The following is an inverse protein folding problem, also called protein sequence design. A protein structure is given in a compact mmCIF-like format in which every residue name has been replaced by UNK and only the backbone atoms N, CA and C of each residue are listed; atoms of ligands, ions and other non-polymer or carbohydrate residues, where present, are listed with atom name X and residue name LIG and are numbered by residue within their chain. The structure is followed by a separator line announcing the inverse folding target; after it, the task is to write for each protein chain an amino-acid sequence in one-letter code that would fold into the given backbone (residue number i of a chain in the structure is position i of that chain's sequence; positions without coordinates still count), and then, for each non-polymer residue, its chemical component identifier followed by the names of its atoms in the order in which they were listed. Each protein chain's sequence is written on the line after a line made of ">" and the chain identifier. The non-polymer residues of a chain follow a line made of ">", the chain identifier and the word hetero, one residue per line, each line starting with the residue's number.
data_IF_447127350897
#
_entry.id   IF_447127350897
#
_cell.length_a   1.000
_cell.length_b   1.000
_cell.length_c   1.000
_cell.angle_alpha   90.00
_cell.angle_beta   90.00
_cell.angle_gamma   90.00
#
_symmetry.space_group_name_H-M   'P 1'
#
loop_
_entity.id
_entity.type
_entity.pdbx_description
1 polymer ?
#
# COMPACT_ATOMS: atom_id res chain seq x y z
N UNK A 1 14.09 -0.86 19.37
CA UNK A 1 14.43 -0.20 17.95
C UNK A 1 13.56 0.71 17.28
N UNK A 2 14.31 1.92 17.04
CA UNK A 2 13.95 3.21 16.23
C UNK A 2 13.73 2.55 14.84
N UNK A 3 12.73 1.98 14.34
CA UNK A 3 12.17 1.68 13.01
C UNK A 3 12.02 2.91 12.44
N UNK A 4 12.47 3.39 11.34
CA UNK A 4 11.88 4.69 10.50
C UNK A 4 10.66 4.40 10.21
N UNK A 5 9.94 5.48 10.18
CA UNK A 5 8.53 5.19 9.17
C UNK A 5 8.69 5.24 7.69
N UNK A 6 9.67 5.41 7.35
CA UNK A 6 9.88 5.11 5.75
C UNK A 6 10.27 4.27 5.18
N UNK A 7 9.36 3.23 5.65
CA UNK A 7 9.60 1.44 5.19
C UNK A 7 7.72 1.10 5.15
N UNK A 8 7.46 0.32 3.33
CA UNK A 8 6.21 -0.11 3.98
C UNK A 8 6.08 -1.33 4.90
N UNK A 9 7.24 -1.71 5.76
CA UNK A 9 7.01 -2.73 6.31
C UNK A 9 6.43 -2.17 7.74
N UNK A 10 7.06 -1.22 8.05
CA UNK A 10 6.69 -0.33 9.55
C UNK A 10 4.99 -0.63 9.63
N UNK A 11 4.31 0.13 8.84
CA UNK A 11 2.25 -0.22 8.61
C UNK A 11 2.18 -1.19 9.44
N UNK A 12 2.57 -2.49 8.57
CA UNK A 12 2.30 -3.68 8.98
C UNK A 12 2.69 -3.55 10.17
N UNK A 13 3.55 -3.64 10.85
CA UNK A 13 4.41 -3.79 11.96
C UNK A 13 3.61 -2.97 13.20
N UNK A 14 3.25 -1.85 12.85
CA UNK A 14 2.37 -1.11 13.83
C UNK A 14 1.03 -1.46 14.30
N UNK A 15 0.32 -2.39 12.84
CA UNK A 15 -0.55 -3.34 13.34
C UNK A 15 -0.54 -4.78 13.99
N UNK A 16 0.29 -5.16 14.10
CA UNK A 16 1.24 -6.08 14.79
C UNK A 16 1.12 -5.64 16.21
N UNK A 17 1.23 -4.71 16.39
CA UNK A 17 1.69 -4.49 17.54
C UNK A 17 0.57 -3.65 18.33
N UNK A 18 -0.71 -4.23 18.01
CA UNK A 18 -1.69 -3.63 18.35
C UNK A 18 -2.88 -4.25 18.63
N UNK A 19 -2.45 -5.80 17.96
CA UNK A 19 -3.13 -7.46 17.93
C UNK A 19 -4.58 -6.85 16.78
N UNK A 20 -4.23 -5.99 15.82
CA UNK A 20 -5.00 -5.72 14.61
C UNK A 20 -4.19 -6.26 13.90
N UNK A 21 -3.74 -7.43 13.97
CA UNK A 21 -3.08 -8.02 12.35
C UNK A 21 -3.45 -9.35 12.54
N UNK A 22 -4.55 -10.21 13.03
CA UNK A 22 -4.93 -11.58 12.79
C UNK A 22 -4.74 -12.50 12.17
N UNK A 23 -4.28 -11.93 10.59
CA UNK A 23 -4.12 -12.00 9.27
C UNK A 23 -2.68 -11.78 8.49
N UNK A 24 -1.63 -11.31 9.90
CA UNK A 24 -0.03 -10.95 8.83
C UNK A 24 0.84 -12.24 9.64
N UNK A 25 1.57 -12.46 8.90
CA UNK A 25 3.20 -13.29 9.23
C UNK A 25 3.97 -12.14 9.20
N UNK A 26 4.94 -12.08 10.13
CA UNK A 26 6.39 -11.51 9.72
C UNK A 26 7.02 -12.54 9.56
N UNK A 27 8.38 -12.84 9.19
CA UNK A 27 9.30 -13.79 8.88
C UNK A 27 10.68 -12.89 9.20
N UNK A 28 11.54 -13.07 9.77
CA UNK A 28 12.98 -12.56 9.95
C UNK A 28 14.33 -13.51 9.76
N UNK A 29 15.19 -13.13 9.25
CA UNK A 29 16.17 -14.37 9.05
C UNK A 29 16.98 -14.53 10.59
N UNK A 30 17.16 -13.65 11.30
CA UNK A 30 17.64 -13.73 13.20
C UNK A 30 16.85 -13.25 13.76
N UNK A 31 16.87 -13.56 15.09
CA UNK A 31 16.41 -12.72 15.85
C UNK A 31 17.53 -12.88 17.15
N UNK A 32 17.30 -11.54 18.62
CA UNK A 32 16.70 -10.26 18.12
C UNK A 32 17.13 -9.20 16.71
N UNK A 33 18.28 -9.11 16.19
CA UNK A 33 19.30 -8.82 15.31
C UNK A 33 19.28 -9.03 14.05
N UNK A 34 18.31 -9.26 13.30
CA UNK A 34 17.39 -9.74 12.02
C UNK A 34 18.28 -8.25 11.48
N UNK A 35 18.89 -9.05 10.10
CA UNK A 35 19.09 -8.22 8.96
C UNK A 35 18.02 -7.99 8.17
N UNK A 36 16.75 -9.12 7.60
CA UNK A 36 15.79 -9.31 6.64
C UNK A 36 14.76 -9.34 7.36
N UNK A 37 13.49 -8.91 7.44
CA UNK A 37 12.06 -8.87 7.89
C UNK A 37 11.35 -8.71 6.45
N UNK A 38 10.43 -9.76 6.05
CA UNK A 38 9.68 -10.15 5.52
C UNK A 38 7.96 -10.54 5.77
N UNK A 39 6.86 -9.39 5.54
CA UNK A 39 5.59 -9.73 6.33
C UNK A 39 4.50 -9.83 4.96
N UNK A 40 4.00 -10.55 5.05
CA UNK A 40 2.31 -11.27 4.32
C UNK A 40 1.77 -11.45 4.80
N UNK A 41 0.49 -11.38 4.13
CA UNK A 41 -0.52 -12.45 4.83
C UNK A 41 -1.15 -13.47 4.79
N UNK A 42 -1.39 -13.94 5.96
CA UNK A 42 -1.86 -15.04 6.47
C UNK A 42 -2.88 -15.89 5.46
N UNK A 43 -3.84 -15.05 5.40
CA UNK A 43 -5.17 -15.14 5.01
C UNK A 43 -5.23 -15.38 3.41
N UNK A 44 -4.70 -16.32 3.00
CA UNK A 44 -4.84 -16.77 1.39
C UNK A 44 -5.99 -17.15 1.53
N UNK A 45 -7.21 -16.32 1.64
CA UNK A 45 -8.67 -16.59 0.75
C UNK A 45 -8.59 -16.71 -0.70
N UNK A 46 -9.63 -17.72 -1.17
CA UNK A 46 -9.50 -17.93 -2.26
C UNK A 46 -10.06 -16.49 -3.03
N UNK A 47 -9.66 -16.00 -3.41
CA UNK A 47 -9.18 -14.57 -4.36
C UNK A 47 -8.13 -13.22 -3.80
N UNK A 48 -7.66 -13.69 -2.25
CA UNK A 48 -6.08 -12.90 -2.27
C UNK A 48 -4.87 -13.22 -3.41
N UNK A 49 -5.45 -12.82 -4.32
CA UNK A 49 -3.94 -12.85 -5.16
C UNK A 49 -3.33 -12.01 -5.27
N UNK A 50 -3.23 -10.88 -4.60
CA UNK A 50 -2.20 -10.16 -4.49
C UNK A 50 -1.63 -10.40 -3.06
N UNK A 51 -0.53 -11.60 -3.01
CA UNK A 51 0.58 -12.09 -2.75
C UNK A 51 1.73 -11.58 -2.10
N UNK A 52 1.55 -10.21 -1.89
CA UNK A 52 2.36 -8.69 -1.64
C UNK A 52 3.29 -9.78 -0.45
N UNK A 53 4.42 -9.51 -0.70
CA UNK A 53 5.40 -9.30 0.05
C UNK A 53 6.24 -8.47 0.71
N UNK A 54 5.89 -7.39 1.71
CA UNK A 54 6.56 -6.67 1.93
C UNK A 54 8.28 -6.77 2.79
N UNK A 55 8.85 -6.09 2.04
CA UNK A 55 10.53 -6.35 2.35
C UNK A 55 11.21 -5.09 2.83
N UNK A 56 11.98 -5.12 3.93
CA UNK A 56 12.83 -4.75 5.16
C UNK A 56 14.38 -5.31 5.01
N UNK A 57 14.89 -4.55 4.59
CA UNK A 57 16.62 -5.01 5.00
C UNK A 57 17.53 -3.93 5.25
N UNK A 58 18.60 -4.37 6.19
CA UNK A 58 19.45 -4.01 6.17
C UNK A 58 20.60 -4.19 5.28
N UNK A 59 21.08 -5.28 4.78
CA UNK A 59 21.72 -5.97 4.06
C UNK A 59 21.12 -7.03 2.77
N UNK A 60 22.13 -6.21 1.56
CA UNK A 60 21.44 -7.51 0.83
C UNK A 60 22.04 -8.52 0.23
N UNK A 61 22.79 -8.98 1.00
CA UNK A 61 23.76 -10.04 1.05
C UNK A 61 22.31 -11.21 1.64
N UNK A 62 22.02 -10.89 2.95
CA UNK A 62 21.16 -11.45 3.19
C UNK A 62 20.13 -11.82 2.80
N UNK A 63 19.84 -10.88 1.94
CA UNK A 63 18.45 -10.74 1.41
C UNK A 63 18.27 -11.58 0.33
N UNK A 64 19.54 -11.87 -0.52
CA UNK A 64 19.67 -12.59 -1.53
C UNK A 64 20.09 -13.84 -1.16
N UNK A 65 20.22 -13.96 0.16
CA UNK A 65 21.11 -15.65 0.40
C UNK A 65 19.10 -15.89 0.83
N UNK A 66 18.67 -15.56 1.17
CA UNK A 66 16.86 -16.03 1.37
C UNK A 66 16.29 -16.30 0.48
N UNK A 67 16.44 -15.14 -1.09
CA UNK A 67 15.99 -15.38 -2.20
C UNK A 67 16.36 -16.86 -2.76
N UNK A 68 17.82 -16.85 -2.69
CA UNK A 68 18.06 -17.98 -3.43
C UNK A 68 18.16 -19.29 -2.40
N UNK A 69 18.09 -19.16 -1.29
CA UNK A 69 18.39 -20.66 -0.44
C UNK A 69 17.78 -21.19 0.37
N UNK A 70 16.66 -20.24 0.98
CA UNK A 70 16.20 -20.99 2.05
C UNK A 70 14.72 -21.54 1.66
N UNK A 71 14.20 -21.81 0.56
CA UNK A 71 13.26 -22.01 0.02
C UNK A 71 11.57 -21.66 0.48
N UNK A 72 12.26 -20.32 1.27
CA UNK A 72 10.92 -19.32 1.74
C UNK A 72 10.15 -18.39 0.38
N UNK A 73 10.82 -18.40 -1.08
CA UNK A 73 9.91 -17.91 -1.77
C UNK A 73 9.83 -19.41 -3.07
N UNK A 74 8.12 -19.87 -3.16
CA UNK A 74 7.72 -20.66 -3.96
C UNK A 74 7.91 -20.12 -5.39
N UNK A 75 9.03 -19.91 -6.36
CA UNK A 75 8.55 -19.35 -7.38
C UNK A 75 8.39 -20.29 -8.84
N UNK A 76 7.81 -21.22 -8.23
CA UNK A 76 6.71 -21.94 -9.07
C UNK A 76 5.47 -21.43 -9.16
N UNK A 77 4.68 -20.47 -8.41
CA UNK A 77 3.56 -19.97 -7.95
C UNK A 77 3.69 -17.87 -8.49
N UNK A 78 2.99 -17.20 -8.43
CA UNK A 78 3.24 -15.81 -8.81
C UNK A 78 3.47 -15.46 -7.41
N UNK A 79 4.31 -14.36 -6.96
CA UNK A 79 4.12 -13.91 -6.09
C UNK A 79 4.49 -12.23 -6.38
N UNK A 80 4.51 -11.06 -5.17
CA UNK A 80 4.56 -9.77 -6.01
C UNK A 80 5.52 -9.28 -4.33
N UNK A 81 6.39 -8.50 -4.65
CA UNK A 81 7.46 -8.11 -3.89
C UNK A 81 7.65 -6.87 -3.79
N UNK A 82 7.52 -5.91 -2.68
CA UNK A 82 7.80 -4.59 -3.07
C UNK A 82 9.12 -4.46 -1.73
N UNK A 83 10.11 -3.87 -2.43
CA UNK A 83 11.41 -3.84 -2.00
C UNK A 83 12.24 -2.22 -2.58
N UNK A 84 12.90 -1.30 -1.84
CA UNK A 84 13.71 -0.62 -2.28
C UNK A 84 14.57 -1.03 -3.58
N UNK A 85 14.08 0.04 -4.29
CA UNK A 85 14.94 -0.26 -6.06
C UNK A 85 16.43 -0.18 -6.04
N UNK A 86 17.45 0.26 -5.18
CA UNK A 86 18.19 0.09 -4.33
C UNK A 86 18.76 -1.88 -4.77
N UNK A 87 17.89 -2.54 -4.61
CA UNK A 87 18.58 -3.54 -4.71
C UNK A 87 17.71 -4.64 -6.39
N UNK A 88 17.19 -3.64 -7.14
CA UNK A 88 16.75 -3.98 -8.77
C UNK A 88 17.55 -4.97 -9.04
N UNK A 89 18.86 -4.85 -9.43
CA UNK A 89 19.87 -5.32 -9.73
C UNK A 89 20.18 -6.83 -9.45
N UNK A 90 20.17 -6.93 -8.14
CA UNK A 90 19.70 -8.09 -7.42
C UNK A 90 19.04 -9.02 -7.70
N UNK A 91 18.04 -8.75 -7.62
CA UNK A 91 16.39 -9.12 -7.89
C UNK A 91 16.20 -9.58 -9.15
N UNK A 92 16.80 -9.13 -10.43
CA UNK A 92 17.09 -9.53 -12.25
C UNK A 92 17.72 -10.98 -11.65
N UNK A 93 19.15 -10.48 -11.04
CA UNK A 93 20.27 -11.57 -11.25
C UNK A 93 19.27 -12.87 -10.44
N UNK A 94 19.06 -13.08 -9.19
CA UNK A 94 17.99 -13.70 -8.68
C UNK A 94 17.11 -14.52 -9.73
N UNK A 95 16.27 -13.68 -10.13
CA UNK A 95 15.21 -14.20 -11.12
C UNK A 95 15.37 -15.46 -12.00
N UNK A 96 16.45 -14.36 -13.09
CA UNK A 96 17.31 -14.91 -13.93
C UNK A 96 18.07 -16.68 -13.32
N UNK A 97 18.93 -16.44 -12.47
CA UNK A 97 19.40 -17.49 -12.05
C UNK A 97 18.32 -18.52 -11.57
N UNK A 98 16.83 -18.30 -11.12
CA UNK A 98 15.72 -19.13 -10.87
C UNK A 98 15.16 -19.62 -12.20
N UNK A 99 15.23 -18.72 -13.16
CA UNK A 99 14.60 -19.32 -14.50
C UNK A 99 13.29 -18.49 -14.24
N UNK A 100 12.87 -17.67 -13.88
CA UNK A 100 11.27 -17.12 -13.80
C UNK A 100 11.35 -15.75 -14.42
N UNK A 101 10.31 -15.62 -14.95
CA UNK A 101 10.03 -14.13 -15.75
C UNK A 101 9.83 -13.06 -14.59
N UNK A 102 11.01 -11.94 -14.45
CA UNK A 102 10.12 -10.91 -13.70
C UNK A 102 9.55 -9.87 -14.74
N UNK A 103 8.49 -9.07 -13.54
CA UNK A 103 7.91 -7.45 -14.11
C UNK A 103 7.94 -6.79 -12.65
N UNK A 104 8.70 -5.43 -13.77
CA UNK A 104 8.49 -4.08 -12.74
C UNK A 104 7.27 -3.44 -12.85
N UNK A 105 6.33 -3.46 -11.94
CA UNK A 105 4.78 -3.58 -11.77
C UNK A 105 4.60 -1.90 -11.77
N UNK A 106 5.40 -1.72 -10.83
CA UNK A 106 4.97 0.48 -10.59
C UNK A 106 6.16 0.58 -10.14
N UNK A 107 7.07 1.69 -9.52
CA UNK A 107 7.46 2.44 -8.54
C UNK A 107 7.22 3.57 -8.45
N UNK A 108 7.34 3.72 -7.03
CA UNK A 108 6.33 4.91 -6.23
C UNK A 108 7.14 5.50 -4.92
N UNK A 109 7.38 6.95 -5.43
CA UNK A 109 7.26 7.57 -4.28
C UNK A 109 6.76 7.23 -3.40
N UNK A 110 7.83 7.24 -1.77
CA UNK A 110 7.07 6.46 -0.41
C UNK A 110 6.82 8.43 0.12
N UNK A 111 5.93 8.55 0.17
CA UNK A 111 5.31 10.14 0.98
C UNK A 111 4.54 10.14 2.36
N UNK A 112 5.89 10.62 3.79
CA UNK A 112 5.09 10.39 4.69
C UNK A 112 4.91 11.95 5.47
N UNK A 113 3.80 12.50 6.14
CA UNK A 113 3.24 13.81 7.27
C UNK A 113 3.72 12.95 8.63
N UNK A 114 4.48 13.45 9.57
CA UNK A 114 4.73 13.19 10.46
C UNK A 114 3.97 13.49 11.29
N UNK A 115 3.17 14.84 10.87
CA UNK A 115 2.65 15.66 11.68
C UNK A 115 1.47 16.52 10.73
N UNK A 116 0.13 16.06 11.13
CA UNK A 116 -0.67 17.10 10.47
C UNK A 116 -1.42 17.98 11.07
N UNK A 117 -0.94 18.35 12.14
CA UNK A 117 -1.44 20.18 12.95
C UNK A 117 -1.61 20.92 12.02
N UNK A 118 -0.46 20.92 11.05
CA UNK A 118 -0.84 22.37 9.47
C UNK A 118 -1.58 21.86 8.90
N UNK A 119 -2.23 20.75 8.57
CA UNK A 119 -3.54 20.37 7.27
C UNK A 119 -4.44 21.42 8.25
N UNK A 120 -4.36 22.71 7.39
CA UNK A 120 -5.51 23.69 7.15
C UNK A 120 -6.45 22.74 7.00
N UNK A 121 -7.81 22.91 7.75
CA UNK A 121 -9.18 22.49 7.35
C UNK A 121 -9.51 23.00 5.73
N UNK A 122 -10.12 22.16 4.80
CA UNK A 122 -10.62 22.27 3.28
C UNK A 122 -11.58 23.55 3.53
N UNK A 123 -11.69 24.85 2.77
CA UNK A 123 -12.93 26.05 2.74
C UNK A 123 -14.05 25.55 1.76
N UNK A 124 -13.66 24.25 1.24
CA UNK A 124 -14.71 23.87 0.66
C UNK A 124 -16.10 23.20 1.38
N UNK A 125 -17.19 23.08 1.82
CA UNK A 125 -18.46 22.61 2.04
C UNK A 125 -18.65 21.27 1.57
N UNK A 126 -18.25 20.32 1.80
CA UNK A 126 -18.68 19.08 1.13
C UNK A 126 -19.16 17.77 2.12
N UNK A 127 -19.96 17.19 1.95
CA UNK A 127 -20.43 15.89 2.62
C UNK A 127 -19.40 14.67 3.14
N UNK A 128 -18.28 14.93 3.91
CA UNK A 128 -17.51 14.03 4.15
C UNK A 128 -18.24 12.78 5.06
N UNK A 129 -17.65 11.79 4.86
CA UNK A 129 -18.04 10.18 5.41
C UNK A 129 -17.20 9.46 4.76
N UNK A 130 -17.59 8.09 5.35
CA UNK A 130 -16.75 6.66 5.32
C UNK A 130 -16.84 6.09 3.89
N UNK A 131 -16.46 5.15 3.33
CA UNK A 131 -17.25 3.99 2.82
C UNK A 131 -17.82 3.02 3.56
N UNK A 132 -18.96 2.47 2.90
CA UNK A 132 -18.95 1.58 3.48
C UNK A 132 -19.11 0.28 2.19
N UNK A 133 -19.77 -0.89 2.48
CA UNK A 133 -19.83 -2.04 2.14
C UNK A 133 -20.48 -1.47 0.48
N UNK A 134 -21.46 -1.33 0.31
CA UNK A 134 -22.41 -1.00 -0.48
C UNK A 134 -21.69 -0.13 -1.82
N UNK A 135 -20.42 0.18 -1.49
CA UNK A 135 -19.63 1.07 -2.52
C UNK A 135 -18.20 0.15 -3.16
N UNK A 136 -18.31 -1.08 -2.60
CA UNK A 136 -16.83 -1.50 -3.07
C UNK A 136 -17.13 -2.05 -4.82
N UNK A 137 -17.96 -1.95 -4.93
CA UNK A 137 -17.91 -2.17 -6.87
C UNK A 137 -17.59 -0.98 -7.67
N UNK A 138 -18.21 0.44 -7.02
CA UNK A 138 -17.89 1.65 -7.63
C UNK A 138 -16.23 1.72 -7.68
N UNK A 139 -15.78 1.64 -5.93
CA UNK A 139 -14.53 1.66 -5.73
C UNK A 139 -13.54 -0.01 -6.96
N UNK A 140 -13.85 -0.89 -6.61
CA UNK A 140 -13.54 -1.70 -7.67
C UNK A 140 -13.49 -0.69 -9.20
N UNK A 141 -14.48 -1.12 -9.53
CA UNK A 141 -14.55 -0.62 -11.15
C UNK A 141 -13.52 0.55 -11.51
N UNK A 142 -13.64 1.40 -10.75
CA UNK A 142 -12.55 2.30 -11.05
C UNK A 142 -11.35 2.37 -10.62
N UNK A 143 -10.46 1.22 -9.53
CA UNK A 143 -9.17 1.07 -9.32
C UNK A 143 -8.77 0.34 -10.96
N UNK A 144 -7.56 1.35 -11.32
CA UNK A 144 -6.68 0.32 -12.39
C UNK A 144 -6.25 -1.10 -12.42
N UNK A 145 -5.84 -1.47 -11.35
CA UNK A 145 -5.51 -2.69 -10.67
C UNK A 145 -6.61 -3.88 -10.75
N UNK A 146 -7.80 -3.48 -10.79
CA UNK A 146 -8.96 -4.10 -10.66
C UNK A 146 -9.01 -5.78 -11.40
N UNK A 147 -9.56 -6.79 -10.18
CA UNK A 147 -9.76 -7.54 -10.85
C UNK A 147 -11.45 -8.42 -9.98
N UNK A 148 -12.03 -9.20 -10.12
CA UNK A 148 -13.13 -10.09 -9.03
C UNK A 148 -12.62 -10.07 -8.25
N UNK A 149 -11.13 -10.26 -7.93
CA UNK A 149 -10.84 -10.97 -6.74
C UNK A 149 -10.17 -10.13 -5.94
N UNK A 150 -9.87 -8.68 -6.82
CA UNK A 150 -9.66 -7.65 -5.48
C UNK A 150 -10.89 -6.95 -4.66
N UNK A 151 -12.11 -7.67 -4.91
CA UNK A 151 -13.30 -6.98 -4.12
C UNK A 151 -12.58 -7.29 -2.88
N UNK A 152 -12.47 -8.62 -2.73
CA UNK A 152 -12.57 -8.94 -0.99
C UNK A 152 -11.35 -8.07 -0.54
N UNK A 153 -9.98 -7.69 -1.12
CA UNK A 153 -9.10 -6.62 -0.39
C UNK A 153 -9.64 -5.47 0.01
N UNK A 154 -10.78 -5.05 -0.84
CA UNK A 154 -11.54 -3.27 -0.89
C UNK A 154 -12.29 -3.57 0.44
N UNK A 155 -13.12 -4.70 0.53
CA UNK A 155 -14.07 -5.07 1.49
C UNK A 155 -13.41 -5.01 3.10
N UNK A 156 -12.34 -5.90 3.41
CA UNK A 156 -11.42 -5.80 4.06
C UNK A 156 -10.59 -4.29 4.34
N UNK A 157 -10.05 -3.69 3.41
CA UNK A 157 -9.77 -2.37 3.59
C UNK A 157 -11.00 -1.40 4.58
N UNK A 158 -12.28 -1.41 3.71
CA UNK A 158 -13.33 -0.59 4.36
C UNK A 158 -14.08 -1.17 5.30
N UNK A 159 -13.98 -2.48 6.02
CA UNK A 159 -14.54 -2.76 7.01
C UNK A 159 -13.35 -3.03 8.23
N UNK A 160 -12.17 -3.17 8.14
CA UNK A 160 -11.39 -3.13 9.51
C UNK A 160 -10.54 -1.53 9.44
N UNK A 161 -10.56 -0.49 8.43
CA UNK A 161 -9.98 0.53 8.54
C UNK A 161 -10.74 1.80 7.98
N UNK A 162 -9.74 2.61 8.49
CA UNK A 162 -9.97 4.66 8.20
C UNK A 162 -10.23 4.54 6.80
N UNK A 163 -11.59 4.89 6.42
CA UNK A 163 -11.37 6.06 5.09
C UNK A 163 -12.16 6.58 4.86
N UNK A 164 -12.40 8.11 3.59
CA UNK A 164 -12.38 9.08 3.83
C UNK A 164 -13.34 9.38 2.58
N UNK A 165 -14.35 9.28 2.25
CA UNK A 165 -15.22 9.82 0.92
C UNK A 165 -16.38 11.31 0.81
N UNK A 166 -16.53 11.70 -0.27
CA UNK A 166 -17.57 12.98 -0.65
C UNK A 166 -18.45 12.21 -0.92
N UNK A 167 -19.86 12.65 -0.48
CA UNK A 167 -20.94 11.95 -0.90
C UNK A 167 -21.71 13.18 -2.19
N UNK A 168 -22.30 12.47 -2.95
CA UNK A 168 -23.42 13.31 -4.00
C UNK A 168 -24.39 13.62 -2.86
N UNK A 169 -25.63 14.21 -3.20
CA UNK A 169 -27.10 14.46 -2.69
C UNK A 169 -27.41 13.24 -2.46
N UNK A 170 -27.50 11.92 -3.29
CA UNK A 170 -28.61 10.88 -4.01
C UNK A 170 -27.42 9.99 -2.78
N UNK A 171 -25.88 10.22 -2.39
CA UNK A 171 -25.27 9.13 -1.76
C UNK A 171 -24.44 8.80 -2.07
N UNK A 172 -24.10 8.88 -2.88
CA UNK A 172 -22.79 8.15 -4.16
C UNK A 172 -21.70 8.56 -3.57
N UNK A 173 -20.77 7.79 -3.89
CA UNK A 173 -19.18 8.59 -3.34
C UNK A 173 -18.78 8.87 -4.88
N UNK A 174 -18.57 10.46 -4.83
CA UNK A 174 -17.62 10.97 -6.14
C UNK A 174 -16.30 10.95 -5.83
N UNK A 175 -15.26 10.91 -4.28
CA UNK A 175 -14.10 10.81 -4.15
C UNK A 175 -14.37 9.89 -2.95
N UNK A 176 -12.75 9.67 -3.23
CA UNK A 176 -12.52 8.48 -2.08
C UNK A 176 -11.14 8.63 -1.56
N UNK A 177 -10.40 8.16 -0.35
CA UNK A 177 -9.38 7.40 -0.12
C UNK A 177 -9.60 6.41 0.53
N UNK A 178 -8.88 5.49 0.97
CA UNK A 178 -8.90 4.07 1.55
C UNK A 178 -7.78 4.03 2.11
N UNK A 179 -7.79 3.33 3.45
CA UNK A 179 -6.73 2.62 3.91
C UNK A 179 -5.94 1.24 3.63
N UNK A 180 -4.77 0.96 3.00
CA UNK A 180 -4.51 -0.52 2.67
C UNK A 180 -4.37 -0.61 4.15
N UNK A 181 -4.18 -2.38 4.32
CA UNK A 181 -3.56 -3.21 5.33
C UNK A 181 -2.24 -2.98 5.95
N UNK A 182 -1.64 -2.50 4.99
CA UNK A 182 0.09 -1.43 5.60
C UNK A 182 -0.17 -0.42 5.92
N UNK A 183 -1.61 0.14 6.03
CA UNK A 183 -1.78 1.31 6.70
C UNK A 183 -1.86 2.28 5.69
N UNK A 184 -0.62 2.54 4.44
CA UNK A 184 -0.90 3.10 3.80
C UNK A 184 -2.17 3.92 3.15
N UNK A 185 -1.90 5.29 2.63
CA UNK A 185 -2.94 5.86 2.18
C UNK A 185 -3.47 5.31 0.54
N UNK A 186 -4.47 4.74 0.37
CA UNK A 186 -4.11 4.66 -1.24
C UNK A 186 -5.61 4.13 -1.75
N UNK A 187 -6.03 4.16 -2.96
CA UNK A 187 -6.82 4.51 -4.15
C UNK A 187 -7.57 5.45 -4.23
N UNK A 188 -6.71 6.47 -3.63
CA UNK A 188 -7.51 7.98 -4.11
C UNK A 188 -8.25 8.13 -5.27
N UNK A 189 -9.73 8.44 -5.61
CA UNK A 189 -10.13 8.76 -6.88
C UNK A 189 -11.00 9.67 -6.07
N UNK A 190 -11.07 10.67 -7.59
CA UNK A 190 -12.09 11.71 -7.80
C UNK A 190 -12.94 11.45 -9.00
N UNK A 191 -14.22 11.31 -9.51
CA UNK A 191 -14.93 10.68 -10.48
C UNK A 191 -14.61 11.94 -11.06
N UNK A 192 -14.61 11.92 -12.79
CA UNK A 192 -14.01 13.22 -13.61
C UNK A 192 -15.18 14.19 -13.66
N UNK A 193 -16.24 14.30 -13.82
CA UNK A 193 -17.37 15.27 -13.59
C UNK A 193 -17.01 15.76 -12.03
N UNK A 194 -16.46 15.49 -11.22
CA UNK A 194 -16.09 15.97 -9.96
C UNK A 194 -14.83 16.33 -9.71
N UNK A 195 -13.91 16.42 -10.62
CA UNK A 195 -12.43 16.74 -9.69
C UNK A 195 -12.45 18.12 -10.48
N UNK A 196 -11.29 18.68 -10.01
CA UNK A 196 -10.86 20.37 -9.58
C UNK A 196 -12.16 21.00 -8.82
N UNK A 197 -13.09 20.73 -7.77
CA UNK A 197 -13.80 21.25 -6.84
C UNK A 197 -12.86 20.69 -5.48
N UNK A 198 -11.58 20.38 -5.55
CA UNK A 198 -10.87 20.29 -4.08
C UNK A 198 -11.40 18.99 -3.34
N UNK A 199 -12.06 18.44 -3.88
CA UNK A 199 -12.28 17.05 -3.39
C UNK A 199 -11.30 15.76 -2.97
N UNK A 200 -10.60 15.76 -3.44
CA UNK A 200 -9.51 14.85 -3.63
C UNK A 200 -8.49 15.41 -2.21
N UNK A 201 -8.16 16.76 -1.94
CA UNK A 201 -7.73 17.69 -1.00
C UNK A 201 -8.35 17.43 -0.45
N UNK A 202 -10.23 17.05 0.03
CA UNK A 202 -10.67 17.23 1.46
C UNK A 202 -10.68 15.90 1.81
N UNK A 203 -10.87 15.02 0.98
CA UNK A 203 -10.48 13.58 1.66
C UNK A 203 -9.40 13.05 2.13
N UNK A 204 -7.98 13.63 1.99
CA UNK A 204 -6.50 12.87 2.07
C UNK A 204 -6.87 13.80 3.15
N UNK A 205 -7.11 15.30 3.41
CA UNK A 205 -7.20 15.71 4.78
C UNK A 205 -7.92 15.19 5.77
N UNK A 206 -9.08 14.64 5.12
CA UNK A 206 -9.76 13.81 5.87
C UNK A 206 -9.25 12.70 7.17
N UNK A 207 -9.12 11.93 5.82
CA UNK A 207 -8.39 10.69 6.14
C UNK A 207 -7.09 10.36 7.67
N UNK A 208 -6.02 11.94 6.68
CA UNK A 208 -4.92 12.38 7.10
C UNK A 208 -4.88 12.19 8.95
N UNK A 209 -5.76 13.53 9.18
CA UNK A 209 -6.21 13.73 10.43
C UNK A 209 -6.58 12.48 10.96
N UNK A 210 -7.57 11.77 10.38
CA UNK A 210 -8.59 10.67 11.39
C UNK A 210 -7.26 9.43 11.58
N UNK A 211 -6.87 9.18 10.90
CA UNK A 211 -5.36 8.12 10.87
C UNK A 211 -4.18 8.73 12.19
N UNK A 212 -3.95 9.89 11.84
CA UNK A 212 -2.82 10.64 12.80
C UNK A 212 -3.76 10.65 14.66
N UNK A 213 -5.43 10.98 14.77
CA UNK A 213 -5.93 10.86 16.08
C UNK A 213 -6.21 9.30 16.73
N UNK A 214 -6.22 8.64 15.67
CA UNK A 214 -6.54 7.19 15.88
C UNK A 214 -4.66 6.52 16.27
N UNK A 215 -3.56 7.17 16.01
CA UNK A 215 -2.44 7.35 16.54
C UNK A 215 -1.84 5.59 15.36
N UNK A 216 -2.51 6.19 13.99
CA UNK A 216 -1.89 5.12 12.81
C UNK A 216 -0.75 6.20 11.93
N UNK A 217 0.61 5.58 11.94
CA UNK A 217 1.20 6.20 10.51
C UNK A 217 0.42 6.96 9.64
N UNK A 218 1.09 8.14 8.98
CA UNK A 218 0.32 8.62 7.75
C UNK A 218 1.25 9.19 6.59
N UNK A 219 1.26 8.01 5.61
CA UNK A 219 1.93 8.03 4.24
C UNK A 219 1.30 7.23 3.31
N UNK A 220 1.96 7.42 2.21
CA UNK A 220 0.92 6.90 1.15
C UNK A 220 2.24 6.55 0.11
N UNK A 221 2.23 5.37 -1.22
CA UNK A 221 2.56 5.39 -2.51
C UNK A 221 2.02 5.92 -3.63
N UNK A 222 3.10 6.73 -4.34
CA UNK A 222 2.71 7.25 -5.45
C UNK A 222 3.35 6.91 -6.33
N UNK A 223 2.95 6.89 -7.80
CA UNK A 223 3.86 6.08 -8.68
C UNK A 223 4.33 7.55 -9.53
N UNK A 224 5.65 7.03 -9.64
CA UNK A 224 6.61 8.72 -10.36
C UNK A 224 5.88 9.04 -11.69
N UNK A 225 5.06 8.50 -12.36
CA UNK A 225 4.39 9.45 -13.29
C UNK A 225 2.92 9.81 -12.76
N UNK A 226 2.56 9.86 -11.74
CA UNK A 226 1.07 10.43 -11.02
C UNK A 226 1.64 11.98 -10.36
N UNK A 227 2.48 12.59 -11.26
CA UNK A 227 2.76 14.27 -10.91
C UNK A 227 1.67 15.00 -10.18
N UNK A 228 0.14 14.54 -10.75
CA UNK A 228 -1.06 15.11 -9.98
C UNK A 228 -1.16 14.74 -8.62
N UNK A 229 -1.34 13.38 -7.98
CA UNK A 229 -1.22 13.30 -6.75
C UNK A 229 0.40 13.66 -6.05
N UNK A 230 1.20 13.51 -6.75
CA UNK A 230 2.64 14.06 -6.06
C UNK A 230 2.52 15.26 -5.39
N UNK A 231 2.06 16.40 -6.65
CA UNK A 231 1.75 17.60 -6.01
C UNK A 231 0.93 17.90 -5.14
N UNK A 232 -0.20 17.15 -4.81
CA UNK A 232 -1.35 17.24 -3.93
C UNK A 232 -0.98 17.02 -2.71
N UNK A 233 -0.35 15.99 -2.83
CA UNK A 233 0.23 15.59 -1.07
C UNK A 233 1.63 16.17 -0.90
N UNK A 234 2.29 16.81 -1.60
CA UNK A 234 3.44 18.14 -1.58
C UNK A 234 2.59 19.17 -0.65
N UNK A 235 1.74 19.44 -1.88
CA UNK A 235 0.84 20.91 -1.25
C UNK A 235 -0.39 20.83 0.30
N UNK A 236 -0.05 19.41 0.53
CA UNK A 236 -0.59 19.00 1.84
C UNK A 236 0.81 18.96 3.10
N UNK A 237 1.66 19.17 2.55
CA UNK A 237 3.16 18.90 3.65
C UNK A 237 3.36 17.79 3.65
N UNK A 238 2.82 16.91 3.06
CA UNK A 238 3.64 15.77 2.95
C UNK A 238 5.16 15.36 2.26
N UNK A 239 6.15 14.94 2.95
CA UNK A 239 7.62 14.48 2.30
C UNK A 239 7.95 13.59 2.10
N UNK A 240 8.93 13.27 1.21
CA UNK A 240 9.36 11.84 0.70
C UNK A 240 11.38 12.03 0.95
N UNK A 241 12.12 10.99 0.88
CA UNK A 241 13.37 10.63 1.11
C UNK A 241 13.48 10.83 -0.49
N UNK A 242 14.44 11.94 -0.71
CA UNK A 242 14.55 11.46 -2.51
C UNK A 242 15.48 10.07 -2.81
N UNK A 243 16.15 9.56 -2.08
CA UNK A 243 16.78 8.34 -2.05
C UNK A 243 16.37 7.36 -2.06
N UNK A 244 15.38 6.95 -1.36
CA UNK A 244 14.24 6.63 -1.01
C UNK A 244 13.32 6.23 -2.66
N UNK A 245 13.34 5.15 -2.93
CA UNK A 245 11.85 4.62 -3.94
C UNK A 245 11.98 2.91 -3.93
N UNK A 246 10.17 2.78 -3.74
CA UNK A 246 9.90 1.32 -3.75
C UNK A 246 9.25 0.78 -4.84
N UNK A 247 9.82 -0.16 -5.07
CA UNK A 247 9.15 -0.59 -6.25
C UNK A 247 8.20 -2.60 -5.99
N UNK A 248 7.12 -2.42 -7.11
CA UNK A 248 6.57 -3.67 -6.76
C UNK A 248 7.12 -4.56 -7.92
N UNK A 249 7.72 -5.97 -7.66
CA UNK A 249 7.97 -6.66 -8.38
C UNK A 249 7.13 -8.00 -8.38
N UNK A 250 6.41 -8.53 -9.67
CA UNK A 250 5.79 -9.58 -9.61
C UNK A 250 6.66 -10.30 -10.55
N UNK A 251 7.11 -11.99 -9.49
CA UNK A 251 7.66 -13.05 -10.29
C UNK A 251 6.74 -14.02 -10.78
N UNK A 252 7.16 -14.51 -12.10
CA UNK A 252 6.21 -15.52 -12.21
C UNK A 252 4.79 -15.32 -12.95
N UNK A 253 4.00 -15.77 -13.19
CA UNK A 253 3.11 -15.26 -13.98
C UNK A 253 1.50 -15.64 -13.64
N UNK A 254 0.69 -14.86 -13.16
CA UNK A 254 -0.60 -14.57 -12.66
C UNK A 254 -1.43 -16.32 -13.54
N UNK A 255 -1.60 -17.04 -12.63
CA UNK A 255 -2.24 -18.31 -13.28
C UNK A 255 -4.12 -18.09 -12.53
N UNK A 256 -4.54 -18.22 -14.10
CA UNK A 256 -5.61 -18.03 -13.80
C UNK A 256 -6.19 -19.04 -13.35
N UNK A 257 -7.21 -18.63 -11.69
CA UNK A 257 -7.78 -19.40 -10.81
C UNK A 257 -8.59 -20.26 -12.15
N UNK A 258 -7.96 -21.55 -11.90
CA UNK A 258 -9.31 -22.87 -12.41
C UNK A 258 -11.01 -22.55 -11.63
N UNK A 259 -11.48 -22.57 -12.65
CA UNK A 259 -13.05 -22.44 -12.19
C UNK A 259 -13.54 -23.42 -11.45
#
# INVERSE_FOLDING_TARGET
>A
MHYSPQNSAYGCLFLINRGQADCMEVIVDQWPDFNVLFIRSKCQEQGDLFRDVSVFTKDEASLRNILENTGFFDWKNYFCLSVNTCHEEMLKAVAAAKGVPENKLTVCHMMTLPDPSNLTNNRVSVQLSSLKESHIDVVNSTWKFAAEFSKQMIRNMIMNFPSSCVLDPDGHPVAWVLTYTSCAMGMLYTQPEHRRKGYAKAVVTALAKKLHSEGYPVFCFIEEENQLSYRLFTSLGFTEDPTYRVAWYGFNQKHPIPH
#
